data_IF_746035706359
#
_entry.id   IF_746035706359
#
_cell.length_a   1.000
_cell.length_b   1.000
_cell.length_c   1.000
_cell.angle_alpha   90.00
_cell.angle_beta   90.00
_cell.angle_gamma   90.00
#
_symmetry.space_group_name_H-M   'P 1'
#
loop_
_entity.id
_entity.type
_entity.pdbx_description
1 polymer ?
#
# COMPACT_ATOMS: atom_id res chain seq x y z
N UNK A 1 28.66 -13.90 -9.65
CA UNK A 1 27.36 -13.40 -9.39
C UNK A 1 27.36 -14.06 -7.87
N UNK A 2 27.24 -12.42 -6.89
CA UNK A 2 27.13 -12.67 -5.16
C UNK A 2 25.64 -12.69 -5.39
N UNK A 3 24.84 -13.87 -4.57
CA UNK A 3 23.19 -13.93 -4.92
C UNK A 3 22.87 -13.23 -3.73
N UNK A 4 21.03 -12.57 -3.71
CA UNK A 4 20.69 -12.19 -3.10
C UNK A 4 20.35 -13.05 -1.99
N UNK A 5 20.54 -13.12 -0.28
CA UNK A 5 20.28 -13.58 0.56
C UNK A 5 19.16 -13.11 1.64
N UNK A 6 17.95 -13.97 1.47
CA UNK A 6 17.05 -12.93 2.22
C UNK A 6 16.60 -14.21 3.66
N UNK A 7 16.68 -13.56 4.88
CA UNK A 7 16.67 -14.03 6.00
C UNK A 7 16.03 -13.61 6.99
N UNK A 8 15.64 -14.37 8.19
CA UNK A 8 15.35 -13.86 9.28
C UNK A 8 16.78 -13.04 10.19
N UNK A 9 16.07 -12.04 11.00
CA UNK A 9 17.34 -10.95 11.72
C UNK A 9 16.90 -11.94 13.23
N UNK A 10 18.19 -11.79 13.64
CA UNK A 10 17.96 -12.58 15.35
C UNK A 10 18.87 -11.51 16.60
N UNK A 11 20.11 -11.06 16.04
CA UNK A 11 20.93 -10.27 16.62
C UNK A 11 20.70 -9.09 16.80
N UNK A 12 20.93 -8.34 17.79
CA UNK A 12 21.23 -6.89 18.30
C UNK A 12 21.47 -6.39 17.36
N UNK A 13 22.98 -6.61 16.51
CA UNK A 13 24.19 -5.71 15.46
C UNK A 13 22.92 -5.61 14.14
N UNK A 14 22.38 -6.98 13.99
CA UNK A 14 21.52 -7.03 12.48
C UNK A 14 20.56 -6.01 12.75
N UNK A 15 19.35 -5.50 14.02
CA UNK A 15 18.71 -4.52 14.33
C UNK A 15 19.23 -3.74 14.42
N UNK A 16 20.82 -3.51 15.23
CA UNK A 16 20.96 -2.02 14.43
C UNK A 16 21.15 -1.38 13.18
N UNK A 17 22.23 -2.49 12.13
CA UNK A 17 21.91 -2.41 10.85
C UNK A 17 20.40 -1.78 10.34
N UNK A 18 19.51 -2.76 10.24
CA UNK A 18 18.29 -2.49 9.74
C UNK A 18 17.32 -1.17 10.53
N UNK A 19 17.91 -0.48 11.71
CA UNK A 19 17.39 0.43 11.92
C UNK A 19 17.74 2.06 11.16
N UNK A 20 19.64 1.69 11.16
CA UNK A 20 20.01 2.37 10.01
C UNK A 20 19.70 2.67 8.80
N UNK A 21 19.75 1.46 8.75
CA UNK A 21 18.79 1.42 7.16
C UNK A 21 17.90 2.19 6.78
N UNK A 22 16.53 2.07 7.56
CA UNK A 22 15.51 2.45 7.67
C UNK A 22 15.94 4.16 7.71
N UNK A 23 16.71 4.20 8.90
CA UNK A 23 17.18 5.84 8.63
C UNK A 23 17.40 6.59 7.76
N UNK A 24 18.64 6.30 7.03
CA UNK A 24 19.03 6.30 5.90
C UNK A 24 17.97 6.58 4.45
N UNK A 25 17.24 5.31 4.01
CA UNK A 25 16.29 5.26 3.32
C UNK A 25 15.11 6.40 3.56
N UNK A 26 14.70 6.90 4.91
CA UNK A 26 13.47 7.97 5.25
C UNK A 26 14.16 9.27 5.51
N UNK A 27 15.79 9.37 5.52
CA UNK A 27 16.22 10.65 5.61
C UNK A 27 16.01 10.78 7.30
N UNK A 28 15.44 10.33 8.27
CA UNK A 28 15.46 10.83 9.75
C UNK A 28 16.68 10.96 10.61
N UNK A 29 17.53 10.93 9.62
CA UNK A 29 19.29 10.71 10.42
C UNK A 29 19.19 9.08 12.07
N UNK A 30 19.93 8.87 12.28
CA UNK A 30 19.99 7.34 13.36
C UNK A 30 19.25 7.59 14.33
N UNK A 31 18.98 9.15 15.17
CA UNK A 31 17.83 9.34 16.37
C UNK A 31 16.44 9.02 15.59
N UNK A 32 16.10 9.52 14.70
CA UNK A 32 14.96 9.41 14.08
C UNK A 32 14.48 8.15 13.31
N UNK A 33 15.37 6.77 13.75
CA UNK A 33 15.17 5.77 12.31
C UNK A 33 13.44 5.34 12.71
N UNK A 34 12.30 5.19 11.60
CA UNK A 34 10.92 4.92 11.86
C UNK A 34 10.95 3.44 12.83
N UNK A 35 11.98 2.58 12.99
CA UNK A 35 11.96 1.67 14.00
C UNK A 35 12.96 1.19 14.70
N UNK A 36 13.09 1.47 15.85
CA UNK A 36 14.20 0.64 16.47
C UNK A 36 14.98 -0.75 16.99
N UNK A 37 16.17 -0.64 17.28
CA UNK A 37 16.34 -2.06 17.52
C UNK A 37 15.84 -3.11 18.19
N UNK A 38 15.99 -2.12 19.10
CA UNK A 38 15.10 -2.99 20.38
C UNK A 38 13.61 -3.17 19.80
N UNK A 39 12.82 -2.58 19.69
CA UNK A 39 11.53 -2.99 18.89
C UNK A 39 11.60 -4.31 18.30
N UNK A 40 12.60 -4.22 17.01
CA UNK A 40 12.79 -5.11 15.85
C UNK A 40 13.18 -6.57 17.22
N UNK A 41 13.94 -6.39 18.22
CA UNK A 41 14.37 -7.79 18.70
C UNK A 41 12.97 -8.14 20.04
N UNK A 42 11.80 -7.45 19.98
CA UNK A 42 10.82 -7.50 20.99
C UNK A 42 10.26 -8.41 20.18
N UNK A 43 9.67 -7.44 18.58
CA UNK A 43 8.85 -8.59 17.63
C UNK A 43 9.66 -9.98 17.68
N UNK A 44 11.03 -9.61 17.25
CA UNK A 44 11.50 -11.12 16.68
C UNK A 44 11.26 -12.21 17.89
N UNK A 45 11.23 -11.90 18.79
CA UNK A 45 11.76 -12.49 19.84
C UNK A 45 9.94 -12.87 20.18
N UNK A 46 8.71 -12.44 19.85
CA UNK A 46 7.56 -12.67 19.90
C UNK A 46 6.88 -13.57 18.89
N UNK A 47 7.79 -14.12 17.94
CA UNK A 47 7.56 -14.83 16.85
C UNK A 47 6.97 -14.03 15.88
N UNK A 48 7.53 -12.72 15.84
CA UNK A 48 6.85 -11.96 14.40
C UNK A 48 8.08 -11.88 13.29
N UNK A 49 7.44 -11.26 12.19
CA UNK A 49 8.20 -11.51 10.93
C UNK A 49 9.06 -10.29 11.37
N UNK A 50 10.85 -10.08 11.01
CA UNK A 50 12.11 -9.54 11.01
C UNK A 50 12.73 -10.21 9.72
N UNK A 51 13.10 -9.61 8.87
CA UNK A 51 13.77 -9.60 7.83
C UNK A 51 14.76 -9.17 6.81
N UNK A 52 15.82 -9.57 6.73
CA UNK A 52 16.92 -9.15 6.17
C UNK A 52 17.40 -9.19 4.55
N UNK A 53 17.62 -8.81 3.71
CA UNK A 53 17.97 -8.75 2.61
C UNK A 53 19.62 -8.36 2.54
N UNK A 54 20.51 -9.40 2.21
CA UNK A 54 21.81 -9.41 1.99
C UNK A 54 22.64 -9.33 0.78
N UNK A 55 22.96 -8.75 0.41
CA UNK A 55 24.59 -8.80 -0.95
C UNK A 55 25.62 -8.55 -0.47
N UNK A 56 26.27 -9.40 -0.85
CA UNK A 56 27.98 -9.49 -0.16
C UNK A 56 28.19 -9.09 0.48
N UNK A 57 27.33 -9.76 2.20
CA UNK A 57 27.33 -9.86 3.20
C UNK A 57 26.86 -8.43 3.59
N UNK A 58 26.53 -7.56 2.81
CA UNK A 58 25.72 -6.13 3.32
C UNK A 58 24.06 -6.55 2.99
N UNK A 59 24.01 -5.63 4.63
CA UNK A 59 22.83 -5.38 4.62
C UNK A 59 22.21 -4.60 3.55
N UNK A 60 21.02 -4.72 2.61
CA UNK A 60 20.81 -3.59 1.12
C UNK A 60 18.76 -3.79 1.19
N UNK A 61 18.24 -4.44 2.00
CA UNK A 61 16.83 -4.33 2.82
C UNK A 61 16.87 -4.85 3.48
N UNK A 62 15.14 -4.50 4.32
CA UNK A 62 14.67 -5.02 5.42
C UNK A 62 13.32 -5.11 5.36
N UNK A 63 12.61 -6.20 6.31
CA UNK A 63 11.12 -5.80 6.86
C UNK A 63 10.52 -6.35 7.93
N UNK A 64 9.52 -5.65 8.34
CA UNK A 64 9.05 -5.89 9.91
C UNK A 64 7.70 -5.71 9.37
N UNK A 65 6.96 -7.46 10.10
CA UNK A 65 5.07 -6.72 10.26
C UNK A 65 5.02 -8.08 11.84
N UNK A 66 4.17 -7.93 11.87
CA UNK A 66 3.37 -8.25 13.21
C UNK A 66 1.58 -8.94 13.00
N UNK A 67 1.64 -10.26 13.58
CA UNK A 67 0.36 -10.65 13.75
C UNK A 67 -0.50 -9.75 13.78
N UNK A 68 -1.85 -9.38 12.53
CA UNK A 68 -3.00 -8.38 12.70
C UNK A 68 -3.93 -9.01 13.92
N UNK A 69 -5.00 -8.51 13.74
CA UNK A 69 -6.78 -9.14 14.57
C UNK A 69 -7.22 -9.67 13.55
N UNK A 70 -7.83 -10.91 13.01
CA UNK A 70 -7.87 -11.59 14.31
C UNK A 70 -6.58 -12.57 14.33
N UNK A 71 -6.17 -13.06 15.00
CA UNK A 71 -4.84 -13.79 15.63
C UNK A 71 -4.81 -14.54 14.21
N UNK A 72 -3.83 -15.86 14.31
CA UNK A 72 -3.43 -15.98 13.14
C UNK A 72 -4.25 -16.03 11.68
N UNK A 73 -4.65 -15.17 11.32
CA UNK A 73 -4.70 -14.83 10.26
C UNK A 73 -4.48 -13.61 9.29
N UNK A 74 -3.83 -13.01 10.10
CA UNK A 74 -3.46 -11.98 9.00
C UNK A 74 -1.93 -11.45 9.60
N UNK A 75 -0.68 -11.02 8.84
CA UNK A 75 0.20 -10.18 9.09
C UNK A 75 0.08 -8.97 8.76
N UNK A 76 0.57 -7.76 9.63
CA UNK A 76 0.50 -6.51 9.08
C UNK A 76 1.84 -6.68 9.23
N UNK A 77 2.04 -5.52 7.47
CA UNK A 77 3.50 -5.85 7.07
C UNK A 77 4.06 -4.17 7.12
N UNK A 78 4.03 -3.90 8.72
CA UNK A 78 4.32 -2.52 8.95
C UNK A 78 5.43 -1.69 8.28
N UNK A 79 6.33 -1.91 7.81
CA UNK A 79 7.53 -1.27 7.28
C UNK A 79 8.12 -2.14 6.24
N UNK A 80 8.81 -1.61 5.14
CA UNK A 80 9.44 -2.90 4.04
C UNK A 80 10.36 -1.43 3.29
N UNK A 81 12.06 -1.39 3.51
CA UNK A 81 13.07 -0.41 3.06
C UNK A 81 13.71 -1.77 2.49
N UNK A 82 14.24 -0.68 1.32
CA UNK A 82 15.49 -1.54 0.71
C UNK A 82 16.38 -0.62 -0.44
N UNK A 83 17.24 -0.58 -0.79
CA UNK A 83 18.11 -0.38 -1.58
C UNK A 83 17.56 0.02 -3.29
N UNK A 84 17.56 1.42 -3.52
CA UNK A 84 16.79 1.33 -5.44
C UNK A 84 17.39 0.48 -5.75
N UNK A 85 16.29 0.18 -6.80
CA UNK A 85 16.69 -0.49 -8.61
C UNK A 85 17.71 -1.91 -8.66
N UNK A 86 17.19 -2.99 -7.81
CA UNK A 86 17.65 -4.46 -8.13
C UNK A 86 16.20 -5.74 -7.30
N UNK A 87 15.60 -5.25 -7.56
CA UNK A 87 13.98 -6.02 -6.98
C UNK A 87 14.03 -6.43 -6.09
N UNK A 88 14.62 -5.88 -4.89
CA UNK A 88 15.00 -6.10 -3.16
C UNK A 88 13.39 -5.86 -2.62
N UNK A 89 13.30 -5.16 -3.02
CA UNK A 89 11.45 -4.75 -2.35
C UNK A 89 10.45 -6.05 -2.57
N UNK A 90 10.89 -6.65 -3.96
CA UNK A 90 9.98 -7.36 -4.80
C UNK A 90 9.94 -8.96 -3.49
N UNK A 91 11.60 -9.39 -3.38
CA UNK A 91 12.27 -10.43 -2.86
C UNK A 91 11.61 -10.69 -1.56
N UNK A 92 11.87 -9.04 -0.87
CA UNK A 92 11.30 -9.19 0.55
C UNK A 92 10.03 -9.39 0.91
N UNK A 93 8.92 -9.11 -0.09
CA UNK A 93 7.42 -9.24 -0.06
C UNK A 93 7.65 -10.49 -0.63
N UNK A 94 8.13 -11.39 -1.75
CA UNK A 94 8.15 -12.47 -1.61
C UNK A 94 8.00 -13.57 -0.83
N UNK A 95 9.59 -13.36 -0.26
CA UNK A 95 10.04 -14.37 1.20
C UNK A 95 9.09 -13.37 2.30
N UNK A 96 8.37 -12.60 2.90
CA UNK A 96 7.38 -12.83 3.90
C UNK A 96 5.96 -12.99 3.27
N UNK A 97 5.76 -13.33 2.05
CA UNK A 97 4.87 -14.25 1.23
C UNK A 97 5.11 -15.52 2.01
N UNK A 98 5.74 -16.18 1.74
CA UNK A 98 6.17 -17.50 1.99
C UNK A 98 6.37 -18.16 3.57
N UNK A 99 6.86 -16.79 4.10
CA UNK A 99 7.24 -17.01 5.50
C UNK A 99 5.71 -17.00 6.25
N UNK A 100 4.50 -16.23 6.15
CA UNK A 100 3.08 -16.34 6.01
C UNK A 100 2.79 -17.29 6.09
N UNK A 101 2.71 -18.13 4.95
CA UNK A 101 1.63 -18.89 4.30
C UNK A 101 2.43 -20.43 4.93
N UNK A 102 3.76 -20.71 5.03
CA UNK A 102 4.06 -21.24 6.14
C UNK A 102 3.39 -21.49 7.65
N UNK A 103 3.00 -20.43 7.96
CA UNK A 103 2.34 -20.07 9.36
C UNK A 103 0.81 -20.43 9.38
N UNK A 104 0.12 -20.63 8.04
CA UNK A 104 -1.04 -20.95 7.95
C UNK A 104 -1.41 -19.58 7.70
N UNK A 105 -1.08 -18.25 7.44
CA UNK A 105 -1.61 -17.19 7.30
C UNK A 105 -2.58 -16.80 5.68
N UNK A 106 -3.84 -16.57 5.92
CA UNK A 106 -4.03 -15.72 4.70
C UNK A 106 -4.09 -14.93 3.72
N UNK A 107 -3.46 -13.99 4.68
CA UNK A 107 -3.56 -12.24 4.22
C UNK A 107 -2.47 -11.89 5.03
N UNK A 108 -1.73 -10.70 4.04
CA UNK A 108 -0.85 -9.86 4.51
C UNK A 108 -1.50 -7.96 4.15
N UNK A 109 -1.82 -7.60 5.11
CA UNK A 109 -1.92 -5.97 4.83
C UNK A 109 -0.53 -4.74 4.88
N UNK A 110 -1.09 -4.04 4.42
CA UNK A 110 0.03 -2.72 4.67
C UNK A 110 -0.68 -1.39 4.31
N UNK A 111 -0.10 -0.40 5.05
CA UNK A 111 -0.93 0.87 4.43
C UNK A 111 0.74 1.57 3.56
N UNK A 112 -0.21 2.04 2.56
CA UNK A 112 0.61 3.21 1.44
C UNK A 112 0.46 4.31 1.03
N UNK A 113 0.76 5.27 0.62
CA UNK A 113 0.65 6.53 0.29
C UNK A 113 -0.10 6.68 -1.02
N UNK A 114 -1.25 6.80 -1.13
CA UNK A 114 -2.27 6.21 -2.55
C UNK A 114 -1.55 7.16 -3.93
N UNK A 115 -0.94 8.15 -3.26
CA UNK A 115 -0.20 9.20 -4.57
C UNK A 115 0.95 8.76 -5.41
N UNK A 116 1.79 8.21 -4.49
CA UNK A 116 3.12 7.02 -4.74
C UNK A 116 2.79 6.78 -5.85
N UNK A 117 2.51 7.22 -6.82
CA UNK A 117 2.64 6.29 -8.54
C UNK A 117 3.15 4.75 -8.56
N UNK A 118 4.49 4.74 -8.07
CA UNK A 118 5.42 3.66 -8.16
C UNK A 118 4.73 2.79 -7.00
N UNK A 119 4.42 2.96 -5.90
CA UNK A 119 3.77 2.37 -5.40
C UNK A 119 2.51 1.74 -5.36
N UNK A 120 1.48 2.04 -6.20
CA UNK A 120 0.42 1.60 -6.45
C UNK A 120 1.01 0.79 -7.49
N UNK A 121 1.79 1.10 -8.96
CA UNK A 121 1.58 0.00 -9.76
C UNK A 121 2.52 -1.53 -8.99
N UNK A 122 3.59 -1.45 -7.91
CA UNK A 122 4.33 -2.41 -7.43
C UNK A 122 2.89 -3.09 -6.68
N UNK A 123 2.19 -2.41 -5.90
CA UNK A 123 1.28 -3.38 -5.19
C UNK A 123 0.46 -3.87 -6.17
N UNK A 124 0.02 -3.01 -6.96
CA UNK A 124 -1.59 -3.77 -7.64
C UNK A 124 -0.83 -4.63 -8.69
N UNK A 125 0.14 -4.15 -9.37
CA UNK A 125 0.65 -5.12 -10.93
C UNK A 125 1.47 -5.99 -10.37
N UNK A 126 2.56 -5.94 -9.66
CA UNK A 126 3.82 -6.84 -9.51
C UNK A 126 3.47 -7.57 -8.28
N UNK A 127 2.68 -7.40 -7.35
CA UNK A 127 2.63 -8.14 -6.43
C UNK A 127 0.85 -9.12 -6.33
N UNK A 128 0.05 -7.78 -7.08
CA UNK A 128 -1.47 -8.48 -6.89
C UNK A 128 -1.93 -7.71 -5.85
N UNK A 129 -2.23 -7.14 -4.65
CA UNK A 129 -2.66 -6.96 -3.71
C UNK A 129 -3.35 -5.70 -4.17
N UNK A 130 -4.50 -5.50 -2.88
CA UNK A 130 -5.47 -4.79 -3.85
C UNK A 130 -6.10 -3.21 -2.74
N UNK A 131 -6.06 -2.56 -2.74
CA UNK A 131 -6.78 -1.38 -1.92
C UNK A 131 -7.79 -1.65 -1.48
N UNK A 132 -8.17 -1.91 -0.32
CA UNK A 132 -9.77 -1.89 0.33
C UNK A 132 -10.24 -1.09 0.85
N UNK A 133 -9.68 -0.10 1.57
CA UNK A 133 -9.92 1.16 2.79
C UNK A 133 -8.78 2.45 2.10
N UNK A 134 -10.00 3.33 2.52
CA UNK A 134 -8.54 4.76 2.20
C UNK A 134 -8.93 5.63 3.56
N UNK A 135 -7.51 5.84 4.68
CA UNK A 135 -7.68 5.93 5.50
C UNK A 135 -6.93 7.55 5.58
N UNK A 136 -8.28 8.43 5.99
CA UNK A 136 -7.24 9.93 5.92
C UNK A 136 -6.24 10.41 7.15
N UNK A 137 -5.45 11.19 6.81
CA UNK A 137 -4.70 11.31 7.85
C UNK A 137 -4.15 10.67 8.53
N UNK A 138 -3.88 9.06 8.29
CA UNK A 138 -3.62 8.26 9.40
C UNK A 138 -2.75 7.82 10.62
N UNK A 139 -1.30 9.13 10.08
CA UNK A 139 -0.36 8.99 10.95
C UNK A 139 -0.07 10.38 11.27
N UNK A 140 -1.29 11.24 10.38
CA UNK A 140 -0.87 13.02 10.79
C UNK A 140 -0.46 12.97 9.81
N UNK A 141 0.35 14.52 9.96
CA UNK A 141 1.68 15.02 9.41
C UNK A 141 2.84 14.28 9.57
N UNK A 142 3.38 14.18 8.59
CA UNK A 142 4.83 13.41 8.67
C UNK A 142 5.90 14.45 7.93
N UNK A 143 7.10 15.03 8.88
CA UNK A 143 8.23 15.91 8.47
C UNK A 143 9.08 14.78 7.95
N UNK A 144 9.24 13.70 6.82
CA UNK A 144 10.26 12.81 6.60
C UNK A 144 10.48 13.26 5.62
N UNK A 145 11.55 12.51 4.72
CA UNK A 145 11.81 12.95 3.12
C UNK A 145 11.39 12.32 1.75
N UNK A 146 10.26 11.56 2.37
CA UNK A 146 8.80 11.10 1.65
C UNK A 146 7.68 11.95 1.48
N UNK A 147 7.82 11.89 2.65
CA UNK A 147 6.33 13.17 3.19
C UNK A 147 5.92 14.69 3.26
N UNK A 148 7.12 14.87 3.81
CA UNK A 148 7.41 16.57 3.52
C UNK A 148 6.77 17.17 4.25
N UNK A 149 5.95 16.50 5.29
CA UNK A 149 5.19 17.75 6.36
C UNK A 149 4.04 17.80 5.55
N UNK A 150 3.48 16.93 5.21
CA UNK A 150 1.86 16.92 4.39
C UNK A 150 1.43 15.85 5.11
N UNK A 151 0.09 15.69 4.99
CA UNK A 151 -1.02 14.59 5.52
C UNK A 151 -0.85 13.33 4.87
N UNK A 152 -0.80 12.86 5.76
CA UNK A 152 -0.34 10.91 5.20
C UNK A 152 -1.32 10.17 5.18
N UNK A 153 -2.18 10.61 3.93
CA UNK A 153 -3.46 10.00 3.76
C UNK A 153 -2.74 8.41 3.24
N UNK A 154 -3.22 7.38 3.81
CA UNK A 154 -3.38 5.96 3.29
C UNK A 154 -4.35 4.88 2.77
N UNK A 155 -3.63 3.99 1.94
CA UNK A 155 -4.71 2.69 1.19
C UNK A 155 -4.36 2.09 2.24
N UNK A 156 -5.52 1.01 2.93
CA UNK A 156 -4.84 -0.29 3.54
C UNK A 156 -5.17 -1.39 2.14
N UNK A 157 -3.73 -1.84 1.63
CA UNK A 157 -3.59 -2.77 0.93
C UNK A 157 -3.74 -4.17 1.60
N UNK A 158 -4.35 -4.86 0.87
CA UNK A 158 -4.52 -6.52 1.05
C UNK A 158 -3.89 -7.47 -0.25
N UNK A 159 -2.98 -8.36 0.32
CA UNK A 159 -2.71 -9.45 -0.10
C UNK A 159 -3.23 -10.69 0.40
N UNK A 160 -4.08 -11.19 -0.63
CA UNK A 160 -4.97 -12.66 -0.23
C UNK A 160 -3.85 -13.75 -1.11
N UNK A 161 -3.76 -14.62 0.47
CA UNK A 161 -2.30 -15.83 -0.07
C UNK A 161 -3.52 -17.03 0.01
N UNK A 162 -4.99 -16.78 -0.37
CA UNK A 162 -6.05 -18.25 -0.27
C UNK A 162 -6.03 -18.58 -1.84
N UNK A 163 -6.20 -16.70 -2.47
CA UNK A 163 -6.28 -17.27 -3.78
C UNK A 163 -5.54 -17.83 -4.44
N UNK A 164 -5.50 -18.33 -5.45
CA UNK A 164 -4.42 -19.18 -6.39
C UNK A 164 -3.37 -18.21 -6.76
N UNK A 165 -1.99 -18.34 -6.33
CA UNK A 165 -1.10 -17.33 -6.46
C UNK A 165 -1.04 -16.95 -8.35
N UNK A 166 -1.46 -15.58 -7.61
CA UNK A 166 -0.99 -14.37 -8.83
C UNK A 166 -0.33 -14.52 -9.54
N UNK A 167 -0.55 -14.91 -10.85
CA UNK A 167 1.50 -14.89 -11.38
C UNK A 167 2.10 -13.87 -11.12
N UNK A 168 3.79 -13.45 -10.47
CA UNK A 168 3.76 -12.43 -10.77
C UNK A 168 3.80 -11.56 -12.09
N UNK A 169 3.20 -10.00 -11.70
CA UNK A 169 2.63 -9.83 -13.20
C UNK A 169 1.10 -10.13 -12.97
N UNK A 170 0.37 -9.15 -12.67
CA UNK A 170 -0.68 -9.13 -12.97
C UNK A 170 -0.60 -7.96 -14.41
N UNK A 171 -1.59 -8.20 -15.80
CA UNK A 171 -1.19 -7.29 -16.57
C UNK A 171 -1.84 -5.72 -16.57
N UNK A 172 -1.34 -4.68 -17.05
CA UNK A 172 -1.71 -3.26 -17.24
C UNK A 172 -3.09 -3.68 -17.85
N UNK A 173 -4.20 -2.83 -16.95
CA UNK A 173 -5.60 -3.52 -17.18
C UNK A 173 -6.24 -2.22 -18.36
N UNK A 174 -6.58 -3.03 -19.44
CA UNK A 174 -7.50 -2.08 -20.37
C UNK A 174 -8.74 -1.63 -19.83
N UNK A 175 -9.38 -0.52 -19.31
CA UNK A 175 -10.92 -0.55 -18.95
C UNK A 175 -11.32 0.10 -20.00
N UNK A 176 -12.82 -0.61 -19.62
CA UNK A 176 -13.78 -0.17 -20.93
C UNK A 176 -13.88 1.35 -21.49
N UNK A 177 -14.15 1.23 -22.93
CA UNK A 177 -14.17 2.54 -23.56
C UNK A 177 -14.78 3.72 -22.97
N UNK A 178 -15.85 3.09 -22.20
CA UNK A 178 -17.04 4.11 -21.51
C UNK A 178 -16.95 4.20 -20.10
N UNK A 179 -15.58 4.11 -19.55
CA UNK A 179 -14.94 4.21 -18.49
C UNK A 179 -15.05 5.61 -18.24
N UNK A 180 -15.48 6.55 -16.81
CA UNK A 180 -15.49 7.44 -16.35
C UNK A 180 -14.12 7.92 -16.27
N UNK A 181 -13.96 9.26 -16.38
CA UNK A 181 -12.26 9.75 -15.67
C UNK A 181 -12.66 10.54 -14.19
N UNK A 182 -12.86 10.14 -13.18
CA UNK A 182 -12.97 10.81 -11.74
C UNK A 182 -11.95 11.75 -11.32
N UNK A 183 -11.04 11.39 -11.87
CA UNK A 183 -9.33 12.55 -11.17
C UNK A 183 -9.14 12.16 -13.07
N UNK A 184 -8.57 13.29 -13.66
CA UNK A 184 -7.75 13.68 -14.74
C UNK A 184 -6.71 14.73 -14.83
N UNK A 185 -5.48 14.09 -15.08
CA UNK A 185 -4.46 15.19 -14.72
C UNK A 185 -4.54 16.23 -16.20
N UNK A 186 -4.70 17.59 -15.35
CA UNK A 186 -4.12 18.71 -16.81
C UNK A 186 -3.39 19.41 -16.20
N UNK A 187 -2.40 19.15 -16.60
CA UNK A 187 -0.90 19.73 -16.70
C UNK A 187 -0.39 20.30 -15.54
N UNK A 188 -0.68 18.93 -14.70
CA UNK A 188 0.09 18.42 -13.29
C UNK A 188 -0.83 19.00 -12.80
N UNK A 189 -2.29 19.17 -12.70
CA UNK A 189 -3.02 19.96 -11.79
C UNK A 189 -3.90 18.50 -11.75
N UNK A 190 -5.03 17.83 -10.97
CA UNK A 190 -6.26 17.32 -10.79
C UNK A 190 -7.25 17.96 -11.55
N UNK A 191 -7.58 17.37 -12.31
CA UNK A 191 -9.41 17.94 -12.41
C UNK A 191 -10.02 17.03 -12.42
N UNK A 192 -11.39 17.16 -11.53
CA UNK A 192 -12.32 16.74 -10.62
C UNK A 192 -13.40 16.32 -12.03
N UNK A 193 -13.72 15.07 -12.51
CA UNK A 193 -14.66 14.17 -13.32
C UNK A 193 -15.79 13.34 -12.73
N UNK A 194 -16.80 13.20 -13.81
CA UNK A 194 -18.08 12.37 -13.03
C UNK A 194 -17.20 11.24 -12.76
N UNK A 195 -18.10 10.34 -12.15
CA UNK A 195 -17.50 8.92 -11.11
C UNK A 195 -19.21 7.90 -11.65
N UNK A 196 -19.51 8.19 -12.29
CA UNK A 196 -20.94 7.76 -12.96
C UNK A 196 -21.18 6.58 -13.52
N UNK A 197 -20.14 6.29 -14.35
CA UNK A 197 -19.94 5.36 -14.99
C UNK A 197 -19.36 4.11 -14.25
N UNK A 198 -19.67 2.78 -14.94
CA UNK A 198 -19.20 1.53 -14.14
C UNK A 198 -17.84 1.40 -13.54
N UNK A 199 -17.10 1.67 -14.56
CA UNK A 199 -15.56 1.74 -14.30
C UNK A 199 -15.08 3.22 -14.25
N UNK A 200 -14.46 3.62 -13.05
CA UNK A 200 -13.57 4.86 -12.99
C UNK A 200 -12.44 4.82 -13.05
N UNK A 201 -11.66 5.74 -13.79
CA UNK A 201 -10.14 5.89 -13.74
C UNK A 201 -10.09 7.42 -12.96
N UNK A 202 -8.44 6.78 -11.75
CA UNK A 202 -8.68 8.12 -11.24
C UNK A 202 -6.85 8.24 -11.62
N UNK A 203 -6.55 9.45 -12.17
CA UNK A 203 -4.99 9.55 -12.68
C UNK A 203 -4.19 9.59 -11.17
N UNK A 204 -2.87 9.62 -10.77
CA UNK A 204 -1.90 10.00 -10.39
C UNK A 204 -1.14 11.19 -11.13
N UNK A 205 -0.73 11.90 -9.82
CA UNK A 205 0.49 12.79 -10.68
C UNK A 205 1.98 11.89 -10.56
N UNK A 206 2.44 12.88 -11.93
CA UNK A 206 4.39 11.94 -12.20
C UNK A 206 4.91 11.34 -11.36
N UNK A 207 5.32 12.46 -9.79
CA UNK A 207 5.49 12.81 -8.86
C UNK A 207 5.40 13.56 -7.87
N UNK A 208 4.82 12.84 -6.57
CA UNK A 208 4.06 13.27 -5.72
C UNK A 208 5.42 13.90 -4.94
N UNK A 209 6.70 13.31 -4.71
CA UNK A 209 7.17 13.28 -3.78
C UNK A 209 8.57 14.68 -4.06
N UNK A 210 8.48 15.01 -5.47
CA UNK A 210 8.99 15.91 -5.91
C UNK A 210 7.73 17.52 -6.27
N UNK A 211 6.83 16.98 -6.02
CA UNK A 211 5.50 18.22 -6.38
C UNK A 211 5.71 18.81 -5.21
N UNK A 212 5.66 18.15 -4.03
CA UNK A 212 5.56 18.29 -2.32
C UNK A 212 6.36 19.52 -2.16
N UNK A 213 7.90 19.59 -2.88
CA UNK A 213 8.82 20.29 -2.90
C UNK A 213 8.59 21.96 -3.47
N UNK A 214 8.14 21.34 -5.11
CA UNK A 214 8.45 22.43 -6.05
C UNK A 214 7.18 23.47 -6.01
N UNK A 215 5.54 22.47 -5.56
CA UNK A 215 4.38 22.99 -5.64
C UNK A 215 3.36 22.66 -5.19
N UNK A 216 3.86 23.24 -3.10
CA UNK A 216 2.63 22.21 -2.51
C UNK A 216 1.05 22.63 -2.77
N UNK A 217 1.01 23.49 -3.34
CA UNK A 217 -0.72 24.02 -3.87
C UNK A 217 -0.91 22.75 -4.31
N UNK A 218 -0.38 22.33 -5.86
CA UNK A 218 -0.32 21.45 -6.08
C UNK A 218 -0.79 20.04 -6.14
N UNK A 219 0.48 19.48 -4.95
CA UNK A 219 0.19 18.48 -4.16
C UNK A 219 -0.77 18.09 -3.39
N UNK A 220 -1.05 19.46 -2.49
CA UNK A 220 -2.14 19.46 -1.48
C UNK A 220 -3.59 19.35 -2.69
N UNK A 221 -3.81 19.93 -3.91
CA UNK A 221 -4.87 19.73 -4.45
C UNK A 221 -5.23 18.29 -5.09
N UNK A 222 -3.66 17.46 -5.95
CA UNK A 222 -3.96 15.85 -5.83
C UNK A 222 -4.36 15.36 -4.30
N UNK A 223 -4.11 15.51 -3.46
CA UNK A 223 -4.23 14.53 -1.98
C UNK A 223 -5.84 14.96 -1.86
N UNK A 224 -6.38 16.45 -1.99
CA UNK A 224 -8.24 16.33 -1.86
C UNK A 224 -9.04 15.56 -3.01
N UNK A 225 -8.41 15.75 -4.26
CA UNK A 225 -8.96 15.01 -5.26
C UNK A 225 -9.12 13.25 -4.90
N UNK A 226 -7.72 12.77 -4.72
CA UNK A 226 -7.46 11.56 -4.44
C UNK A 226 -8.55 11.08 -3.28
N UNK A 227 -8.33 11.41 -2.38
CA UNK A 227 -9.03 11.63 -1.41
C UNK A 227 -10.58 11.51 -1.78
N UNK A 228 -11.37 12.35 -1.85
CA UNK A 228 -12.68 12.53 -2.83
C UNK A 228 -13.12 11.72 -3.38
N UNK A 229 -12.21 11.33 -4.82
CA UNK A 229 -12.81 10.30 -5.50
C UNK A 229 -12.54 9.23 -4.49
N UNK A 230 -11.19 8.33 -4.53
CA UNK A 230 -10.86 7.12 -4.46
C UNK A 230 -11.60 6.93 -2.68
N UNK A 231 -11.23 7.85 -2.01
CA UNK A 231 -11.60 7.38 -0.80
C UNK A 231 -13.62 7.37 -0.94
N UNK A 232 -14.47 8.17 -1.42
CA UNK A 232 -15.97 7.95 -1.43
C UNK A 232 -15.91 6.61 -2.52
N UNK A 233 -15.66 6.26 -3.28
CA UNK A 233 -15.78 5.01 -3.60
C UNK A 233 -15.63 3.56 -3.06
N UNK A 234 -14.25 3.93 -2.45
CA UNK A 234 -14.30 2.68 -1.48
C UNK A 234 -14.72 2.95 -0.19
N UNK A 235 -15.29 3.83 0.06
CA UNK A 235 -16.22 4.06 1.20
C UNK A 235 -17.91 3.19 0.84
N UNK A 236 -18.36 3.65 -0.05
CA UNK A 236 -19.25 3.36 -1.47
C UNK A 236 -19.28 2.24 -1.53
N UNK A 237 -17.66 0.79 -1.50
CA UNK A 237 -18.16 -0.47 -1.83
C UNK A 237 -17.41 -0.62 -2.92
N UNK A 238 -17.14 0.34 -3.56
CA UNK A 238 -16.34 0.14 -4.80
C UNK A 238 -15.05 -0.97 -4.59
N UNK A 239 -14.34 -1.48 -5.49
CA UNK A 239 -13.26 -2.08 -5.66
C UNK A 239 -12.37 -1.59 -6.79
N UNK A 240 -10.81 -1.27 -6.46
CA UNK A 240 -9.59 -1.01 -7.09
C UNK A 240 -9.31 -2.31 -7.94
N UNK A 241 -9.61 -2.40 -8.99
CA UNK A 241 -9.10 -3.73 -9.88
C UNK A 241 -8.20 -3.49 -10.35
N UNK A 242 -7.62 -2.88 -10.70
CA UNK A 242 -6.27 -2.11 -11.40
C UNK A 242 -5.34 -1.37 -11.75
N UNK A 243 -4.55 -1.49 -12.45
CA UNK A 243 -3.95 -0.47 -12.87
C UNK A 243 -3.65 0.19 -14.07
N UNK A 244 -3.97 1.50 -14.69
CA UNK A 244 -4.44 1.25 -16.22
C UNK A 244 -2.64 2.69 -16.60
N UNK A 245 -1.95 2.10 -17.43
CA UNK A 245 -0.88 2.98 -18.49
C UNK A 245 -0.31 3.21 -17.32
N UNK A 246 0.38 2.98 -16.19
CA UNK A 246 1.09 3.09 -15.01
C UNK A 246 0.46 4.62 -14.07
N UNK A 247 -0.48 4.99 -14.90
CA UNK A 247 -0.44 6.23 -14.05
C UNK A 247 -2.08 6.07 -13.74
N UNK A 248 -3.12 5.00 -13.40
CA UNK A 248 -4.09 5.60 -13.08
C UNK A 248 -4.56 4.19 -12.28
N UNK A 249 -5.43 4.39 -10.94
CA UNK A 249 -6.58 2.97 -10.39
C UNK A 249 -7.95 3.08 -11.79
N UNK A 250 -7.84 2.30 -11.91
CA UNK A 250 -8.89 1.43 -12.17
C UNK A 250 -10.01 0.71 -11.24
N UNK A 251 -10.99 1.19 -10.99
CA UNK A 251 -12.04 1.39 -9.62
C UNK A 251 -13.25 0.73 -10.40
N UNK A 252 -14.02 -0.59 -10.35
CA UNK A 252 -15.41 -0.96 -10.71
C UNK A 252 -16.02 -0.94 -9.45
N UNK A 253 -17.07 0.00 -9.91
CA UNK A 253 -17.85 0.61 -8.59
C UNK A 253 -18.84 -0.53 -8.78
N UNK A 254 -19.14 -1.22 -7.66
CA UNK A 254 -20.63 -1.94 -6.61
C UNK A 254 -21.63 -1.47 -7.57
N UNK A 255 -22.35 -2.12 -8.41
CA UNK A 255 -23.70 -2.02 -8.76
C UNK A 255 -24.37 -2.10 -7.61
N UNK A 256 -25.30 -0.90 -6.95
CA UNK A 256 -26.61 -1.15 -6.06
C UNK A 256 -26.86 -2.32 -6.18
N UNK A 257 -27.19 -3.59 -5.17
CA UNK A 257 -27.92 -4.24 -5.29
C UNK A 257 -29.28 -3.91 -4.59
N UNK A 258 -29.90 -4.16 -5.70
CA UNK A 258 -31.77 -3.73 -5.50
C UNK A 258 -32.05 -4.70 -4.81
N UNK A 259 -31.48 -4.19 -2.95
CA UNK A 259 -32.25 -4.39 -1.73
C UNK A 259 -33.85 -4.32 -2.21
N UNK A 260 -34.38 -5.53 -2.20
CA UNK A 260 -35.78 -5.55 -2.28
C UNK A 260 -36.65 -5.03 -0.71
N UNK A 261 -37.19 -4.21 -0.98
CA UNK A 261 -37.89 -3.68 0.71
C UNK A 261 -38.48 -4.56 0.91
N UNK A 262 -38.16 -4.63 2.37
CA UNK A 262 -38.92 -5.62 3.25
C UNK A 262 -40.29 -5.70 3.53
N UNK A 263 -40.96 -6.76 2.85
CA UNK A 263 -42.77 -6.13 2.78
C UNK A 263 -43.49 -5.75 4.58
N UNK A 264 -43.58 -4.84 4.70
CA UNK A 264 -44.19 -4.60 5.83
C UNK A 264 -45.60 -5.34 6.29
N UNK A 265 -45.51 -6.14 6.99
CA UNK A 265 -46.77 -6.86 7.34
C UNK A 265 -47.48 -6.14 8.16
N UNK A 266 -48.57 -5.52 7.72
CA UNK A 266 -49.66 -4.62 8.75
C UNK A 266 -50.07 -5.79 9.68
N UNK A 267 -50.02 -5.83 10.85
CA UNK A 267 -51.13 -6.90 12.09
C UNK A 267 -52.17 -5.70 11.82
N UNK A 268 -53.18 -6.69 11.35
CA UNK A 268 -54.56 -5.96 12.23
C UNK A 268 -54.68 -6.80 13.29
N UNK A 269 -55.23 -6.32 14.68
CA UNK A 269 -55.81 -6.93 15.71
C UNK A 269 -56.69 -6.02 15.92
N UNK A 270 -58.29 -6.45 16.31
CA UNK A 270 -59.26 -5.88 17.26
C UNK A 270 -59.05 -5.81 18.29
#
# INVERSE_FOLDING_TARGET
MSGLELRELHGMAEFGSASLLYADIWGTGPAGAPVSAEVMRALAHAGNYVAGAYEDGRLVGASVGFFGAPTGTTLHSHITGAAMGRGIGLALKLHQRQWALTRGLKRITWTYDPLIRRNAYFNLVKLGARPEEYLRSFYGAMDDAINGGDETDRVLAAWDLSASPATPETPDLDPPADAAHGVRDDRGRPELGSTDAEFVLIDLPDDIESLRREDPGAARAWRLAVRQTLGGLLSDGARVVGFHNRRSYVVHRATPSLTHPAHRTRSHLS
#
